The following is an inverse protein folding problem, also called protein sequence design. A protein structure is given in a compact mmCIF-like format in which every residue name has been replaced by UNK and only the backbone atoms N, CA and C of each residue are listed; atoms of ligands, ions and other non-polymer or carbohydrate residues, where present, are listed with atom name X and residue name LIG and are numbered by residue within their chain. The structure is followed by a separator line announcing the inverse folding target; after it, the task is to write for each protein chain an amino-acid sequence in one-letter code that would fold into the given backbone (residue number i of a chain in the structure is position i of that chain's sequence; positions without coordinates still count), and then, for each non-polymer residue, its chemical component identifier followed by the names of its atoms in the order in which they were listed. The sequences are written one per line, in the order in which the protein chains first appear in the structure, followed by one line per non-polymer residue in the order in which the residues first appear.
data_IF_590229181323
#
_entry.id   IF_590229181323
#
_cell.length_a   1.000
_cell.length_b   1.000
_cell.length_c   1.000
_cell.angle_alpha   90.00
_cell.angle_beta   90.00
_cell.angle_gamma   90.00
#
_symmetry.space_group_name_H-M   'P 1'
#
loop_
_entity.id
_entity.type
_entity.pdbx_description
1 polymer ?
#
# COMPACT_ATOMS: atom_id res chain seq x y z
N UNK A 1 -1.08 -2.60 -13.25
CA UNK A 1 -2.20 -3.26 -12.81
C UNK A 1 -2.57 -4.45 -13.11
N UNK A 2 -1.56 -4.65 -13.83
CA UNK A 2 -1.24 -6.65 -14.72
C UNK A 2 -1.09 -7.05 -13.90
N UNK A 3 0.06 -6.57 -13.11
CA UNK A 3 0.78 -7.09 -11.47
C UNK A 3 -0.65 -8.18 -10.56
N UNK A 4 -1.24 -7.15 -10.36
CA UNK A 4 -2.35 -7.03 -9.38
C UNK A 4 -3.60 -7.91 -9.90
N UNK A 5 -3.56 -7.90 -10.96
CA UNK A 5 -4.59 -8.63 -11.77
C UNK A 5 -3.99 -9.97 -12.12
N UNK A 6 -2.79 -10.08 -11.89
CA UNK A 6 -2.47 -11.57 -12.49
C UNK A 6 -2.69 -11.99 -14.12
N UNK A 7 -2.36 -10.61 -14.75
CA UNK A 7 -2.53 -11.12 -15.96
C UNK A 7 -1.05 -11.17 -17.23
N UNK A 8 -1.09 -11.58 -18.14
CA UNK A 8 0.32 -11.66 -18.96
C UNK A 8 1.44 -12.48 -18.08
N UNK A 9 2.35 -11.71 -18.19
CA UNK A 9 3.50 -12.63 -17.35
C UNK A 9 2.89 -12.57 -16.25
N UNK A 10 2.49 -12.18 -15.15
CA UNK A 10 1.82 -12.38 -13.90
C UNK A 10 1.11 -13.48 -13.43
N UNK A 11 0.46 -14.45 -13.94
CA UNK A 11 -0.28 -15.43 -13.86
C UNK A 11 -0.44 -16.19 -12.73
N UNK A 12 1.57 -16.59 -12.49
CA UNK A 12 1.95 -17.89 -11.63
C UNK A 12 2.49 -16.93 -10.62
N UNK A 13 2.07 -15.53 -10.33
CA UNK A 13 2.48 -15.10 -9.65
C UNK A 13 1.49 -15.12 -8.12
N UNK A 14 2.11 -15.38 -6.48
CA UNK A 14 1.39 -15.65 -5.85
C UNK A 14 0.09 -14.54 -5.36
N UNK A 15 -1.12 -14.82 -4.89
CA UNK A 15 -1.96 -14.74 -4.88
C UNK A 15 -2.33 -13.62 -3.61
N UNK A 16 -1.31 -13.43 -2.46
CA UNK A 16 -1.27 -12.58 -1.33
C UNK A 16 -0.28 -11.41 -2.00
N UNK A 17 -0.72 -10.54 -1.81
CA UNK A 17 0.28 -9.34 -2.03
C UNK A 17 -0.17 -8.13 -1.07
N UNK A 18 0.71 -7.38 -0.51
CA UNK A 18 0.88 -6.45 0.04
C UNK A 18 1.27 -5.40 -0.38
N UNK A 19 0.77 -4.10 -0.93
CA UNK A 19 0.62 -3.37 -1.83
C UNK A 19 1.49 -1.99 -0.64
N UNK A 20 2.82 -1.58 -0.89
CA UNK A 20 3.30 -0.61 -0.02
C UNK A 20 2.69 0.50 -1.59
N UNK A 21 2.59 1.62 -0.85
CA UNK A 21 1.91 2.85 -1.92
C UNK A 21 2.43 4.01 -2.09
N UNK A 22 3.70 4.46 -2.40
CA UNK A 22 3.59 6.20 -1.97
C UNK A 22 2.73 7.07 -2.89
N UNK A 23 2.51 7.69 -2.34
CA UNK A 23 1.72 9.22 -2.45
C UNK A 23 2.41 10.26 -3.72
N UNK A 24 3.29 10.42 -3.47
CA UNK A 24 4.24 11.10 -4.23
C UNK A 24 5.01 10.75 -5.64
N UNK A 25 4.16 10.01 -6.49
CA UNK A 25 4.57 9.13 -7.79
C UNK A 25 4.40 10.60 -8.61
N UNK A 26 5.57 10.27 -9.61
CA UNK A 26 5.22 11.56 -11.01
C UNK A 26 4.46 11.17 -11.68
N UNK A 27 3.80 10.49 -11.48
CA UNK A 27 3.07 9.61 -13.11
C UNK A 27 1.50 9.25 -12.65
N UNK A 28 1.56 8.86 -11.44
CA UNK A 28 0.24 8.37 -11.44
C UNK A 28 -0.32 9.26 -9.58
N UNK A 29 -1.48 9.84 -9.45
CA UNK A 29 -1.65 10.45 -8.48
C UNK A 29 -1.79 9.15 -7.16
N UNK A 30 -0.89 8.91 -5.79
CA UNK A 30 -1.54 7.99 -5.21
C UNK A 30 -2.65 7.49 -4.79
N UNK A 31 -3.56 8.57 -4.07
CA UNK A 31 -4.68 8.46 -4.14
C UNK A 31 -5.83 8.12 -5.08
N UNK A 32 -5.63 8.21 -6.70
CA UNK A 32 -6.25 7.67 -7.36
C UNK A 32 -5.87 6.15 -7.77
N UNK A 33 -4.72 5.84 -7.44
CA UNK A 33 -4.48 4.31 -7.49
C UNK A 33 -5.11 3.77 -6.29
N UNK A 34 -5.13 4.25 -4.74
CA UNK A 34 -5.90 3.88 -4.05
C UNK A 34 -7.72 3.20 -4.32
N UNK A 35 -8.29 4.35 -4.72
CA UNK A 35 -9.40 4.73 -5.41
C UNK A 35 -9.85 3.17 -6.88
N UNK A 36 -8.73 3.43 -7.24
CA UNK A 36 -9.14 2.37 -8.74
C UNK A 36 -9.12 1.15 -8.07
N UNK A 37 -8.11 0.93 -7.13
CA UNK A 37 -7.96 -0.49 -6.39
C UNK A 37 -8.93 -1.16 -5.63
N UNK A 38 -9.60 -0.04 -4.62
CA UNK A 38 -10.49 0.12 -4.12
C UNK A 38 -11.94 -0.14 -4.62
N UNK A 39 -12.15 0.11 -5.38
CA UNK A 39 -13.08 0.23 -6.19
C UNK A 39 -13.21 -1.44 -6.90
N UNK A 40 -12.13 -1.71 -7.48
CA UNK A 40 -12.37 -3.12 -8.31
C UNK A 40 -12.39 -4.24 -7.29
N UNK A 41 -13.84 -4.94 -7.56
CA UNK A 41 -14.41 -6.05 -6.85
C UNK A 41 -13.06 -7.93 -6.87
N UNK A 42 -12.22 -7.08 -7.33
CA UNK A 42 -11.56 -8.39 -7.59
C UNK A 42 -9.70 -8.03 -6.72
N UNK A 43 -9.65 -6.33 -6.57
CA UNK A 43 -8.58 -5.90 -6.00
C UNK A 43 -9.54 -5.16 -5.16
N UNK A 44 -10.22 -4.97 -4.27
CA UNK A 44 -10.81 -3.89 -3.63
C UNK A 44 -10.11 -4.81 -2.00
N UNK A 45 -10.02 -6.20 -1.30
CA UNK A 45 -9.53 -6.66 -0.63
C UNK A 45 -8.09 -6.45 -0.28
N UNK A 46 -7.19 -6.21 -1.41
CA UNK A 46 -6.04 -6.04 -1.09
C UNK A 46 -5.46 -5.20 -0.28
N UNK A 47 -4.60 -5.40 0.55
CA UNK A 47 -4.06 -4.58 1.66
C UNK A 47 -3.09 -3.89 1.20
N UNK A 48 -3.63 -2.52 1.21
CA UNK A 48 -2.30 -1.31 0.80
C UNK A 48 -2.27 -0.71 1.89
N UNK A 49 -0.94 -0.22 2.41
CA UNK A 49 -0.04 0.61 3.37
C UNK A 49 0.11 1.48 2.22
N UNK A 50 -0.28 3.00 3.03
CA UNK A 50 0.55 4.09 2.29
C UNK A 50 1.76 4.35 3.26
N UNK A 51 3.02 4.66 2.26
CA UNK A 51 4.19 4.70 2.82
C UNK A 51 5.17 6.53 2.39
N UNK A 52 4.93 7.18 2.18
CA UNK A 52 4.75 8.67 1.67
C UNK A 52 5.70 9.62 3.00
N UNK A 53 6.51 10.72 2.11
CA UNK A 53 7.06 11.68 3.33
C UNK A 53 5.23 12.66 3.92
N UNK A 54 4.39 12.48 3.32
CA UNK A 54 3.24 13.59 3.75
C UNK A 54 3.11 13.14 4.99
N UNK A 55 3.11 14.11 5.91
CA UNK A 55 2.46 13.92 7.39
C UNK A 55 1.17 15.04 7.26
N UNK A 56 0.28 15.37 6.65
CA UNK A 56 -0.49 16.23 6.29
C UNK A 56 -1.25 15.73 6.99
N UNK A 57 -2.65 16.24 8.08
CA UNK A 57 -3.90 15.53 8.25
C UNK A 57 -4.69 15.29 7.39
N UNK A 58 -5.15 16.23 6.56
CA UNK A 58 -5.87 15.95 5.28
C UNK A 58 -5.47 14.71 4.41
N UNK A 59 -4.43 14.64 4.36
CA UNK A 59 -3.86 13.41 3.19
C UNK A 59 -4.20 12.06 4.18
N UNK A 60 -3.42 12.26 4.93
CA UNK A 60 -4.17 11.06 6.28
C UNK A 60 -5.64 10.65 6.05
N UNK A 61 -6.15 11.30 6.12
CA UNK A 61 -7.88 11.07 6.25
C UNK A 61 -8.24 11.23 5.23
N UNK A 62 -7.54 11.34 4.03
CA UNK A 62 -8.12 11.02 2.94
C UNK A 62 -7.49 9.52 2.51
N UNK A 63 -6.59 9.02 2.72
CA UNK A 63 -5.89 7.65 2.29
C UNK A 63 -6.91 7.11 3.50
N UNK A 64 -7.37 6.69 4.29
CA UNK A 64 -8.14 6.22 4.97
C UNK A 64 -9.45 6.05 4.59
N UNK A 65 -10.25 7.06 4.15
CA UNK A 65 -11.46 7.57 3.35
C UNK A 65 -11.41 6.73 2.13
N UNK A 66 -10.49 6.60 1.29
CA UNK A 66 -10.18 5.74 0.09
C UNK A 66 -9.89 4.05 0.53
N UNK A 67 -9.73 4.23 1.89
CA UNK A 67 -9.29 2.62 1.60
C UNK A 67 -7.90 2.18 2.22
N UNK A 68 -7.35 2.70 2.41
CA UNK A 68 -5.76 2.28 3.13
C UNK A 68 -5.75 1.50 4.22
N UNK A 69 -5.23 0.50 4.69
CA UNK A 69 -5.47 0.07 5.54
C UNK A 69 -4.05 0.53 6.82
N UNK A 70 -3.24 1.28 6.55
CA UNK A 70 -2.19 1.58 7.29
C UNK A 70 -1.70 3.50 6.31
N UNK A 71 -1.54 3.64 7.50
CA UNK A 71 -0.73 5.52 6.75
C UNK A 71 0.46 5.58 7.68
N UNK A 72 1.95 5.50 7.35
CA UNK A 72 3.09 5.29 7.55
C UNK A 72 4.03 6.94 6.66
N UNK A 73 4.46 7.77 7.75
CA UNK A 73 5.09 8.56 7.55
C UNK A 73 6.36 8.04 7.37
N UNK A 74 7.12 8.67 6.11
CA UNK A 74 8.24 8.01 5.26
C UNK A 74 9.32 8.54 6.44
N UNK A 75 10.40 7.51 7.25
CA UNK A 75 11.38 8.18 8.02
C UNK A 75 12.28 8.89 7.71
N UNK A 76 13.15 9.83 8.31
CA UNK A 76 14.07 10.75 7.32
C UNK A 76 15.52 9.83 8.00
N UNK A 77 15.43 9.15 8.50
CA UNK A 77 16.62 8.44 8.89
C UNK A 77 17.25 7.23 8.02
N UNK A 78 17.71 6.55 7.68
CA UNK A 78 17.71 5.12 6.82
C UNK A 78 17.42 4.45 7.92
N UNK A 79 18.07 4.51 9.16
CA UNK A 79 17.89 3.65 10.41
C UNK A 79 16.47 3.32 10.71
N UNK A 80 16.00 4.63 10.95
CA UNK A 80 14.45 4.60 11.44
C UNK A 80 13.27 3.71 10.58
N UNK A 81 13.84 4.39 8.61
CA UNK A 81 13.34 3.85 7.69
C UNK A 81 13.36 1.92 7.87
N UNK A 82 14.73 1.09 8.17
CA UNK A 82 14.86 0.21 8.19
C UNK A 82 13.63 -0.55 9.01
N UNK A 83 13.83 0.12 10.79
CA UNK A 83 12.68 -0.14 11.69
C UNK A 83 11.43 -0.19 11.38
N UNK A 84 10.70 1.01 10.27
CA UNK A 84 9.54 0.94 9.99
C UNK A 84 9.37 0.03 9.51
N UNK A 85 10.07 -0.58 8.03
CA UNK A 85 9.83 -1.59 7.36
C UNK A 85 9.96 -3.39 7.99
N UNK A 86 10.49 -3.03 9.07
CA UNK A 86 10.84 -4.30 9.87
C UNK A 86 9.29 -4.64 10.79
N UNK A 87 8.84 -3.45 11.46
CA UNK A 87 7.67 -3.32 12.04
C UNK A 87 6.42 -4.08 10.42
N UNK A 88 6.39 -3.47 10.10
CA UNK A 88 5.34 -3.74 8.95
C UNK A 88 5.26 -5.06 8.42
N UNK A 89 7.13 -5.78 8.16
CA UNK A 89 6.89 -6.97 7.72
C UNK A 89 6.42 -8.04 9.16
N UNK A 90 6.80 -7.48 10.26
CA UNK A 90 6.02 -8.54 11.36
C UNK A 90 4.94 -8.55 11.19
N UNK A 91 4.08 -6.93 11.68
CA UNK A 91 2.75 -7.04 11.47
C UNK A 91 1.97 -7.66 10.13
N UNK A 92 2.11 -7.30 8.68
CA UNK A 92 1.24 -7.87 7.95
C UNK A 92 1.54 -9.39 7.56
N UNK A 93 3.37 -9.76 7.61
CA UNK A 93 3.62 -10.81 6.87
C UNK A 93 3.77 -11.82 7.71
N UNK A 94 3.63 -12.08 8.78
CA UNK A 94 4.08 -12.76 10.26
C UNK A 94 2.62 -12.86 10.91
N UNK A 95 2.15 -11.77 11.31
CA UNK A 95 0.95 -12.14 12.42
C UNK A 95 -0.20 -11.72 11.45
N UNK A 96 -0.42 -11.13 10.62
CA UNK A 96 -1.56 -11.41 10.11
C UNK A 96 -1.92 -12.37 9.36
N UNK A 97 -3.69 -12.18 9.02
CA UNK A 97 -4.05 -13.31 7.55
C UNK A 97 -4.17 -12.32 6.85
N UNK A 98 -3.54 -12.25 5.21
CA UNK A 98 -3.72 -11.40 4.50
C UNK A 98 -4.79 -12.24 3.05
N UNK A 99 -6.05 -11.98 3.07
CA UNK A 99 -6.73 -12.41 2.31
C UNK A 99 -6.20 -13.16 1.08
#
# INVERSE_FOLDING_TARGET
MQFLRKEGKYRDTPASCLVILDLNMPKVNGFEFLEIIKSDEKLKTTPIIVLTSSSRPEDIELAYKLGANSFVVKPASFEDFIEAVMEIKRYWLTLSKIP
#
